data_IF_022872228173
#
_entry.id   IF_022872228173
#
_cell.length_a   1.000
_cell.length_b   1.000
_cell.length_c   1.000
_cell.angle_alpha   90.00
_cell.angle_beta   90.00
_cell.angle_gamma   90.00
#
_symmetry.space_group_name_H-M   'P 1'
#
loop_
_entity.id
_entity.type
_entity.pdbx_description
1 polymer ?
#
# COMPACT_ATOMS: atom_id res chain seq x y z
N UNK A 1 34.05 -49.40 37.87
CA UNK A 1 34.16 -48.20 36.37
C UNK A 1 32.86 -48.40 34.93
N UNK A 2 31.54 -49.41 36.21
CA UNK A 2 30.43 -49.93 34.83
C UNK A 2 29.32 -49.51 35.32
N UNK A 3 28.97 -48.73 36.86
CA UNK A 3 27.64 -48.46 37.58
C UNK A 3 27.86 -47.16 37.00
N UNK A 4 29.02 -46.52 36.91
CA UNK A 4 28.44 -44.50 36.48
C UNK A 4 28.45 -44.36 35.37
N UNK A 5 28.85 -44.98 33.95
CA UNK A 5 28.34 -44.81 32.51
C UNK A 5 26.83 -45.38 32.53
N UNK A 6 26.04 -46.13 33.67
CA UNK A 6 25.02 -46.69 33.64
C UNK A 6 23.90 -45.11 33.62
N UNK A 7 24.50 -45.00 35.20
CA UNK A 7 23.99 -43.77 35.57
C UNK A 7 24.01 -42.26 34.49
N UNK A 8 24.75 -41.94 34.01
CA UNK A 8 24.97 -40.85 33.14
C UNK A 8 23.94 -41.22 31.55
N UNK A 9 23.84 -42.68 31.06
CA UNK A 9 23.33 -42.64 30.19
C UNK A 9 21.43 -42.71 30.34
N UNK A 10 21.26 -43.14 31.90
CA UNK A 10 19.91 -42.86 32.21
C UNK A 10 19.68 -41.65 32.74
N UNK A 11 20.20 -40.82 32.99
CA UNK A 11 20.35 -38.60 33.15
C UNK A 11 19.87 -38.57 31.52
N UNK A 12 20.70 -39.27 30.20
CA UNK A 12 19.84 -38.81 29.11
C UNK A 12 18.81 -38.94 28.36
N UNK A 13 18.04 -40.37 29.35
CA UNK A 13 16.90 -40.87 28.92
C UNK A 13 15.74 -40.32 29.37
N UNK A 14 15.87 -39.06 30.48
CA UNK A 14 14.39 -38.33 31.03
C UNK A 14 14.41 -37.10 31.05
N UNK A 15 13.13 -36.41 30.36
CA UNK A 15 13.08 -35.62 29.24
C UNK A 15 13.30 -35.36 28.16
N UNK A 16 12.21 -36.06 27.15
CA UNK A 16 11.39 -35.79 26.12
C UNK A 16 10.21 -36.04 26.71
N UNK A 17 9.50 -34.76 27.40
CA UNK A 17 8.78 -34.39 27.80
C UNK A 17 8.96 -33.37 26.64
N UNK A 18 7.77 -33.75 25.30
CA UNK A 18 7.22 -33.11 24.78
C UNK A 18 7.16 -31.28 25.15
N UNK A 19 8.01 -30.30 25.06
CA UNK A 19 7.96 -29.14 25.52
C UNK A 19 7.15 -28.54 24.57
N UNK A 20 6.08 -27.38 25.93
CA UNK A 20 5.35 -26.52 25.11
C UNK A 20 5.86 -25.56 24.17
N UNK A 21 5.33 -25.75 22.87
CA UNK A 21 5.95 -24.93 22.01
C UNK A 21 4.88 -24.79 20.71
N UNK A 22 5.08 -23.34 20.26
CA UNK A 22 4.61 -23.24 19.04
C UNK A 22 5.30 -23.28 17.75
N UNK A 23 5.16 -23.88 16.87
CA UNK A 23 5.85 -23.96 15.46
C UNK A 23 4.85 -23.33 14.21
N UNK A 24 5.89 -22.56 13.37
CA UNK A 24 5.18 -22.08 12.45
C UNK A 24 5.77 -22.96 11.00
N UNK A 25 4.91 -23.07 9.72
CA UNK A 25 5.17 -23.46 8.95
C UNK A 25 4.78 -23.17 7.59
N UNK A 26 6.38 -22.74 6.71
CA UNK A 26 5.92 -22.11 5.57
C UNK A 26 6.22 -23.51 4.31
N UNK A 27 5.43 -23.63 3.16
CA UNK A 27 5.39 -24.63 2.40
C UNK A 27 5.91 -26.32 2.70
N UNK A 28 4.93 -26.19 4.00
CA UNK A 28 4.69 -27.29 4.77
C UNK A 28 5.89 -27.82 5.55
N UNK A 29 6.74 -26.88 5.59
CA UNK A 29 8.07 -26.92 5.80
C UNK A 29 8.07 -26.05 7.35
N UNK A 30 8.66 -26.30 8.65
CA UNK A 30 9.06 -25.97 9.76
C UNK A 30 10.03 -24.67 9.74
N UNK A 31 9.63 -23.54 10.53
CA UNK A 31 10.41 -22.62 10.48
C UNK A 31 11.36 -22.04 11.66
N UNK A 32 12.57 -21.86 12.02
CA UNK A 32 13.26 -21.38 12.84
C UNK A 32 12.62 -20.01 13.26
N UNK A 33 12.14 -20.06 14.31
CA UNK A 33 12.69 -18.40 15.41
C UNK A 33 13.75 -17.43 14.68
N UNK A 34 13.25 -16.42 14.48
CA UNK A 34 14.56 -15.37 13.88
C UNK A 34 14.78 -15.93 12.66
N UNK A 35 14.11 -16.45 11.61
CA UNK A 35 14.57 -17.20 10.49
C UNK A 35 14.09 -15.92 9.68
N UNK A 36 14.73 -15.58 8.32
CA UNK A 36 14.29 -14.98 7.32
C UNK A 36 13.39 -15.58 5.87
N UNK A 37 12.37 -14.94 5.94
CA UNK A 37 11.31 -15.75 5.04
C UNK A 37 11.04 -15.11 3.59
N UNK A 38 11.05 -15.73 1.98
CA UNK A 38 10.72 -14.67 1.15
C UNK A 38 8.88 -14.32 1.36
N UNK A 39 8.66 -13.02 1.28
CA UNK A 39 7.31 -12.62 0.65
C UNK A 39 6.44 -13.66 -0.10
N UNK A 40 7.00 -14.19 -1.00
CA UNK A 40 6.32 -14.73 -2.23
C UNK A 40 5.61 -16.39 -1.07
N UNK A 41 6.37 -16.54 -0.30
CA UNK A 41 6.05 -18.03 0.39
C UNK A 41 5.13 -17.73 1.86
N UNK A 42 4.86 -16.15 1.50
CA UNK A 42 3.86 -16.02 3.26
C UNK A 42 2.48 -16.58 2.91
N UNK A 43 2.07 -16.97 2.18
CA UNK A 43 0.67 -16.92 1.68
C UNK A 43 -0.01 -18.67 2.33
N UNK A 44 1.01 -19.58 2.38
CA UNK A 44 1.14 -20.71 2.69
C UNK A 44 1.32 -20.97 4.51
N UNK A 45 1.82 -20.00 4.93
CA UNK A 45 1.36 -20.41 6.30
C UNK A 45 0.87 -20.62 7.54
N UNK A 46 1.10 -21.72 7.66
CA UNK A 46 0.41 -22.21 8.84
C UNK A 46 0.90 -22.42 10.38
N UNK A 47 0.41 -22.34 11.19
CA UNK A 47 0.74 -22.36 12.57
C UNK A 47 0.18 -23.40 13.22
N UNK A 48 0.85 -23.96 14.57
CA UNK A 48 0.79 -25.47 15.11
C UNK A 48 1.26 -25.06 16.52
N UNK A 49 0.47 -25.40 17.93
CA UNK A 49 0.97 -25.38 19.38
C UNK A 49 0.92 -26.88 19.63
N UNK A 50 1.54 -27.18 20.56
CA UNK A 50 1.36 -28.51 21.48
C UNK A 50 1.38 -27.99 22.86
N UNK A 51 0.72 -28.55 23.82
CA UNK A 51 0.60 -28.28 25.02
C UNK A 51 1.51 -26.94 25.70
N UNK A 52 0.07 -26.15 25.36
CA UNK A 52 -0.01 -24.39 25.69
C UNK A 52 0.29 -24.89 27.45
N UNK A 53 0.81 -23.63 28.27
CA UNK A 53 0.71 -23.79 29.56
C UNK A 53 -0.71 -23.69 29.79
N UNK A 54 -0.45 -24.66 31.20
CA UNK A 54 -1.87 -25.12 31.60
C UNK A 54 -2.31 -23.62 32.59
N UNK A 55 -3.70 -23.58 32.52
CA UNK A 55 -4.12 -22.11 33.16
C UNK A 55 -5.82 -22.30 33.13
N UNK A 56 -5.89 -21.86 34.72
CA UNK A 56 -7.76 -22.19 34.74
C UNK A 56 -7.58 -20.62 34.79
N UNK A 57 -8.73 -20.64 34.20
CA UNK A 57 -9.58 -18.92 33.53
C UNK A 57 -11.64 -19.27 33.55
N UNK A 58 -12.00 -19.14 34.30
CA UNK A 58 -13.17 -19.44 34.36
C UNK A 58 -14.23 -18.62 33.59
N UNK A 59 -13.74 -17.29 32.95
CA UNK A 59 -14.52 -16.74 31.74
C UNK A 59 -13.42 -16.04 30.81
N UNK A 60 -13.58 -15.89 29.93
CA UNK A 60 -12.83 -14.83 29.26
C UNK A 60 -12.46 -15.33 27.46
N UNK A 61 -11.26 -15.29 27.16
CA UNK A 61 -10.95 -16.12 25.70
C UNK A 61 -9.30 -16.18 26.06
N UNK A 62 -9.09 -16.90 24.95
CA UNK A 62 -7.72 -17.12 24.16
C UNK A 62 -7.63 -16.91 23.04
N UNK A 63 -6.75 -16.65 22.74
CA UNK A 63 -6.08 -16.20 20.88
C UNK A 63 -4.64 -16.56 20.77
N UNK A 64 -4.80 -17.40 19.31
CA UNK A 64 -3.71 -17.83 18.82
C UNK A 64 -3.49 -16.68 17.53
N UNK A 65 -2.47 -16.27 17.85
CA UNK A 65 -2.10 -14.47 16.81
C UNK A 65 -0.96 -14.80 15.96
N UNK A 66 -1.01 -14.08 14.66
CA UNK A 66 0.16 -13.97 13.81
C UNK A 66 -0.26 -12.07 13.45
N UNK A 67 0.89 -11.73 14.28
CA UNK A 67 0.96 -10.46 14.23
C UNK A 67 2.19 -9.50 13.44
N UNK A 68 1.87 -8.67 12.18
CA UNK A 68 2.80 -7.93 11.28
C UNK A 68 2.97 -6.86 11.91
N UNK A 69 4.26 -6.39 12.28
CA UNK A 69 4.82 -5.12 12.71
C UNK A 69 6.10 -4.81 11.47
N UNK A 70 6.41 -3.23 11.49
CA UNK A 70 7.53 -2.87 10.97
C UNK A 70 8.92 -3.02 11.52
N UNK A 71 9.71 -2.73 10.82
CA UNK A 71 11.37 -2.51 10.98
C UNK A 71 11.48 -1.76 12.58
N UNK A 72 10.59 -1.13 12.94
CA UNK A 72 10.55 -0.16 14.18
C UNK A 72 9.65 -1.00 15.66
N UNK A 73 9.17 -2.21 15.29
CA UNK A 73 8.39 -3.01 16.18
C UNK A 73 6.93 -2.16 15.98
N UNK A 74 6.64 -1.20 15.14
CA UNK A 74 5.28 -0.92 15.49
C UNK A 74 4.21 -1.34 14.50
N UNK A 75 2.73 -2.13 15.46
CA UNK A 75 2.27 -2.65 14.52
C UNK A 75 1.77 -2.17 13.13
N UNK A 76 1.40 -3.18 12.97
CA UNK A 76 0.13 -3.28 11.02
C UNK A 76 -0.64 -3.83 11.54
N UNK A 77 -1.19 -4.81 11.64
CA UNK A 77 -2.08 -5.50 11.36
C UNK A 77 -1.87 -7.16 12.19
N UNK A 78 -3.11 -7.92 12.62
CA UNK A 78 -2.94 -9.10 13.06
C UNK A 78 -3.62 -10.08 12.02
N UNK A 79 -3.53 -11.26 12.26
CA UNK A 79 -4.61 -12.18 12.13
C UNK A 79 -4.88 -12.94 13.30
N UNK A 80 -5.98 -13.58 14.12
CA UNK A 80 -5.65 -13.93 15.14
C UNK A 80 -7.44 -15.61 14.85
N UNK A 81 -6.91 -16.58 15.98
CA UNK A 81 -8.05 -17.91 16.17
C UNK A 81 -8.42 -17.50 17.43
N UNK A 82 -9.27 -16.82 17.76
CA UNK A 82 -10.20 -16.52 19.05
C UNK A 82 -11.21 -17.70 19.51
N UNK A 83 -11.51 -17.81 20.76
CA UNK A 83 -12.07 -18.88 21.42
C UNK A 83 -12.31 -18.62 22.73
N UNK A 84 -13.68 -18.25 22.75
CA UNK A 84 -14.29 -17.07 23.99
C UNK A 84 -14.89 -18.44 24.81
N UNK A 85 -15.06 -18.54 25.91
CA UNK A 85 -15.92 -19.30 27.44
C UNK A 85 -15.20 -20.51 27.51
N UNK A 86 -15.09 -20.78 28.69
CA UNK A 86 -14.64 -21.89 29.36
C UNK A 86 -14.37 -22.94 28.29
N UNK A 87 -15.70 -23.45 28.34
CA UNK A 87 -15.45 -24.88 27.92
C UNK A 87 -14.50 -24.68 26.04
N UNK A 88 -15.09 -23.81 25.29
CA UNK A 88 -14.22 -23.81 24.19
C UNK A 88 -12.86 -23.21 24.01
N UNK A 89 -12.53 -22.54 24.80
CA UNK A 89 -10.95 -22.42 25.61
C UNK A 89 -10.19 -24.18 25.96
N UNK A 90 -11.24 -24.39 27.21
CA UNK A 90 -10.41 -25.51 27.17
C UNK A 90 -10.45 -26.85 26.45
N UNK A 91 -11.47 -26.87 25.51
CA UNK A 91 -11.29 -28.13 24.06
C UNK A 91 -10.21 -27.42 23.60
N UNK A 92 -10.06 -26.29 23.14
CA UNK A 92 -8.97 -25.59 22.43
C UNK A 92 -7.53 -25.60 22.45
N UNK A 93 -7.48 -25.65 23.95
CA UNK A 93 -6.10 -26.10 24.24
C UNK A 93 -5.97 -27.61 24.86
N UNK A 94 -6.59 -28.70 25.27
CA UNK A 94 -6.20 -29.59 25.35
C UNK A 94 -6.17 -30.60 24.25
N UNK A 95 -7.75 -30.57 23.05
CA UNK A 95 -8.04 -31.49 22.68
C UNK A 95 -7.48 -31.19 21.15
N UNK A 96 -7.11 -29.93 21.23
CA UNK A 96 -6.06 -29.87 19.57
C UNK A 96 -4.81 -30.65 19.68
N UNK A 97 -4.88 -31.69 18.89
CA UNK A 97 -3.40 -32.48 18.47
C UNK A 97 -2.56 -31.74 17.99
N UNK A 98 -1.19 -32.11 18.45
CA UNK A 98 -0.26 -31.55 18.05
C UNK A 98 0.44 -31.74 15.98
N UNK A 99 -0.61 -32.25 15.80
CA UNK A 99 -0.73 -32.15 14.10
C UNK A 99 -1.48 -31.40 13.53
N UNK A 100 -2.44 -30.50 14.27
CA UNK A 100 -3.31 -29.67 13.68
C UNK A 100 -2.43 -28.57 13.25
N UNK A 101 -2.63 -28.51 11.82
CA UNK A 101 -2.37 -26.95 11.36
C UNK A 101 -2.78 -26.23 11.21
N UNK A 102 -3.02 -24.94 11.23
CA UNK A 102 -4.06 -23.65 11.45
C UNK A 102 -3.69 -23.15 9.88
N UNK A 103 -3.94 -23.36 8.85
CA UNK A 103 -4.05 -21.51 7.89
C UNK A 103 -3.94 -20.49 8.39
N UNK A 104 -3.19 -19.42 8.06
CA UNK A 104 -2.99 -18.08 8.79
C UNK A 104 -3.86 -17.19 7.94
N UNK A 105 -3.81 -17.72 6.14
CA UNK A 105 -4.20 -16.64 5.43
C UNK A 105 -5.45 -17.29 4.28
N UNK A 106 -5.54 -18.89 4.22
CA UNK A 106 -6.41 -19.43 3.55
C UNK A 106 -7.77 -20.05 4.27
N UNK A 107 -8.53 -19.97 4.51
CA UNK A 107 -9.74 -20.37 5.49
C UNK A 107 -9.89 -18.95 6.47
N UNK A 108 -11.19 -19.77 7.20
CA UNK A 108 -12.39 -19.02 8.13
C UNK A 108 -11.92 -19.38 9.83
N UNK A 109 -10.46 -20.13 9.98
CA UNK A 109 -9.98 -20.02 11.26
C UNK A 109 -9.43 -18.57 11.87
N UNK A 110 -8.77 -18.06 11.02
CA UNK A 110 -8.09 -16.70 11.25
C UNK A 110 -9.08 -15.97 10.90
N UNK A 111 -9.29 -14.66 11.56
CA UNK A 111 -10.25 -13.55 11.34
C UNK A 111 -8.77 -12.44 11.42
N UNK A 112 -9.16 -11.25 10.83
CA UNK A 112 -8.44 -10.25 10.00
C UNK A 112 -9.47 -8.79 10.16
N UNK A 113 -9.64 -7.96 11.30
CA UNK A 113 -9.92 -6.92 10.86
C UNK A 113 -9.59 -5.68 9.83
N UNK A 114 -9.83 -6.34 8.30
CA UNK A 114 -10.24 -6.19 7.12
C UNK A 114 -9.08 -6.59 5.78
N UNK A 115 -7.46 -6.16 6.31
CA UNK A 115 -6.85 -6.16 5.28
C UNK A 115 -6.31 -7.79 5.09
N UNK A 116 -6.50 -7.64 3.77
CA UNK A 116 -5.55 -9.32 3.05
C UNK A 116 -3.99 -9.31 3.05
N UNK A 117 -3.45 -10.11 3.24
CA UNK A 117 -1.94 -10.96 2.90
C UNK A 117 -1.23 -9.73 1.92
N UNK A 118 -1.92 -9.73 0.76
CA UNK A 118 -1.25 -8.85 -0.37
C UNK A 118 -1.35 -7.36 -0.34
N UNK A 119 -2.62 -6.78 0.12
CA UNK A 119 -2.95 -5.58 0.48
C UNK A 119 -1.32 -4.95 1.40
N UNK A 120 -1.24 -5.58 2.53
CA UNK A 120 0.05 -5.35 3.13
C UNK A 120 0.90 -5.43 3.11
N UNK A 121 1.32 -6.36 1.95
CA UNK A 121 2.85 -7.15 1.00
C UNK A 121 2.79 -5.73 0.16
N UNK A 122 1.66 -5.28 -1.03
CA UNK A 122 2.28 -4.42 -1.71
C UNK A 122 2.11 -2.61 -1.15
N UNK A 123 1.11 -2.44 0.03
CA UNK A 123 1.12 -1.24 0.57
C UNK A 123 2.36 -0.89 1.14
N UNK A 124 3.77 -1.86 1.48
CA UNK A 124 4.90 -2.19 2.36
C UNK A 124 6.07 -1.58 1.16
N UNK A 125 5.35 -2.11 -0.10
CA UNK A 125 6.84 -1.63 -0.98
C UNK A 125 6.93 -0.28 -1.05
N UNK A 126 8.46 0.28 -0.63
CA UNK A 126 8.68 1.61 -1.24
C UNK A 126 8.76 2.51 0.12
N UNK A 127 8.26 2.07 0.86
CA UNK A 127 8.25 2.72 2.79
C UNK A 127 9.29 1.71 3.44
N UNK A 128 10.10 3.21 3.21
CA UNK A 128 11.40 2.67 4.90
C UNK A 128 11.03 1.69 5.67
N UNK A 129 10.12 2.17 6.54
CA UNK A 129 10.10 1.19 8.27
C UNK A 129 9.55 -0.03 7.39
N UNK A 130 8.73 -0.22 5.92
CA UNK A 130 8.45 -1.70 6.09
C UNK A 130 9.00 -2.32 4.79
N UNK A 131 10.74 -1.77 5.23
CA UNK A 131 11.51 -2.74 4.49
C UNK A 131 11.69 -4.58 5.00
N UNK A 132 11.40 -4.06 5.66
CA UNK A 132 11.20 -5.57 6.22
C UNK A 132 10.08 -5.91 7.60
N UNK A 133 9.26 -6.50 7.12
CA UNK A 133 8.00 -6.47 7.98
C UNK A 133 8.52 -8.19 8.92
N UNK A 134 8.48 -8.00 10.61
CA UNK A 134 8.02 -9.15 11.60
C UNK A 134 7.35 -8.94 11.46
N UNK A 135 7.30 -10.60 11.62
CA UNK A 135 5.89 -11.34 11.76
C UNK A 135 6.28 -12.35 12.96
N UNK A 136 5.25 -12.24 14.08
CA UNK A 136 5.38 -12.63 15.67
C UNK A 136 4.03 -13.88 15.60
N UNK A 137 4.06 -14.83 15.94
CA UNK A 137 3.74 -15.91 16.58
C UNK A 137 3.56 -16.07 18.02
N UNK A 138 2.22 -16.05 18.49
CA UNK A 138 1.90 -16.09 19.61
C UNK A 138 0.82 -16.55 20.28
N UNK A 139 0.70 -17.09 21.69
CA UNK A 139 -0.58 -17.55 21.92
C UNK A 139 -1.03 -17.35 23.40
N UNK A 140 -2.16 -16.54 23.83
CA UNK A 140 -2.15 -16.16 25.14
C UNK A 140 -3.50 -16.17 25.67
N UNK A 141 -4.03 -15.75 27.00
CA UNK A 141 -5.00 -15.72 27.45
C UNK A 141 -5.03 -14.37 28.17
N UNK A 142 -6.88 -14.08 27.99
CA UNK A 142 -7.46 -13.16 28.97
C UNK A 142 -8.54 -13.61 30.00
N UNK A 143 -8.67 -13.14 30.78
CA UNK A 143 -9.52 -13.46 32.20
C UNK A 143 -10.40 -12.42 31.83
N UNK A 144 -11.95 -12.60 31.51
CA UNK A 144 -13.12 -11.88 31.73
C UNK A 144 -13.04 -11.82 33.68
N UNK A 145 -12.68 -10.29 34.22
CA UNK A 145 -12.78 -9.88 35.52
C UNK A 145 -13.95 -8.85 35.56
N UNK A 146 -15.20 -8.43 34.84
CA UNK A 146 -16.31 -7.72 34.47
C UNK A 146 -16.51 -7.62 33.31
N UNK A 147 -18.06 -7.53 33.16
CA UNK A 147 -18.51 -6.82 31.90
C UNK A 147 -17.86 -6.60 30.93
N UNK A 148 -17.62 -6.90 29.64
CA UNK A 148 -16.20 -6.88 29.19
C UNK A 148 -14.93 -6.30 29.06
N UNK A 149 -14.61 -6.14 30.57
CA UNK A 149 -13.45 -6.11 31.44
C UNK A 149 -12.09 -7.34 31.09
N UNK A 150 -11.00 -7.00 30.94
CA UNK A 150 -10.33 -8.02 30.77
C UNK A 150 -8.90 -7.93 31.54
N UNK A 151 -8.55 -8.90 32.28
CA UNK A 151 -7.76 -8.99 33.11
C UNK A 151 -6.22 -8.66 32.26
N UNK A 152 -4.91 -9.10 32.92
CA UNK A 152 -3.70 -9.12 31.81
C UNK A 152 -4.05 -10.43 31.54
N UNK A 153 -2.82 -9.71 29.69
CA UNK A 153 -2.75 -10.54 28.93
C UNK A 153 -1.73 -12.03 29.76
N UNK A 154 -2.03 -13.29 30.01
CA UNK A 154 -1.43 -14.39 30.85
C UNK A 154 -0.65 -15.11 28.77
N UNK A 155 0.67 -15.08 28.63
CA UNK A 155 1.01 -15.96 27.54
C UNK A 155 1.11 -17.41 28.05
N UNK A 156 0.49 -18.60 26.80
CA UNK A 156 0.71 -19.32 27.30
C UNK A 156 1.52 -20.67 26.66
N UNK A 157 2.48 -19.69 25.81
CA UNK A 157 3.22 -20.35 24.83
C UNK A 157 4.51 -19.16 23.94
N UNK A 158 5.83 -19.65 24.49
CA UNK A 158 6.91 -18.23 23.96
C UNK A 158 6.55 -17.73 22.80
N UNK A 159 6.42 -16.68 22.19
CA UNK A 159 6.38 -16.31 20.71
C UNK A 159 7.56 -16.95 20.47
N UNK A 160 6.98 -16.93 18.50
CA UNK A 160 8.05 -16.77 17.65
C UNK A 160 8.22 -15.78 17.03
N UNK A 161 9.21 -15.73 16.38
CA UNK A 161 9.39 -14.90 15.14
C UNK A 161 9.74 -14.77 14.27
N UNK A 162 10.14 -14.59 12.61
CA UNK A 162 10.84 -14.51 11.93
C UNK A 162 9.90 -13.21 10.66
N UNK A 163 11.47 -13.07 10.03
CA UNK A 163 11.92 -11.33 9.05
C UNK A 163 11.03 -11.43 7.96
N UNK A 164 10.54 -10.93 7.33
CA UNK A 164 10.28 -10.84 5.98
C UNK A 164 10.91 -10.03 5.04
N UNK A 165 11.51 -9.59 4.09
CA UNK A 165 12.38 -8.82 2.96
C UNK A 165 11.51 -8.00 2.23
N UNK A 166 10.72 -7.22 2.20
CA UNK A 166 9.51 -6.99 1.03
C UNK A 166 9.90 -6.10 0.21
N UNK A 167 11.43 -5.53 0.61
CA UNK A 167 11.70 -4.87 -1.22
C UNK A 167 13.08 -4.36 -0.81
N UNK A 168 13.65 -4.27 -1.86
CA UNK A 168 15.17 -3.84 -1.71
C UNK A 168 15.48 -2.37 -1.95
N UNK A 169 16.59 -1.83 -1.57
CA UNK A 169 17.38 -0.32 -1.52
C UNK A 169 17.42 -0.02 -2.93
N UNK A 170 17.60 -1.04 -3.91
CA UNK A 170 18.06 -0.34 -4.88
C UNK A 170 16.63 -0.49 -5.99
N UNK A 171 16.52 -1.83 -6.44
CA UNK A 171 15.78 -2.34 -7.36
C UNK A 171 13.96 -2.54 -6.93
N UNK A 172 13.26 -1.41 -6.69
CA UNK A 172 11.75 -1.25 -6.01
C UNK A 172 10.94 -1.99 -7.24
N UNK A 173 10.11 -3.13 -7.53
CA UNK A 173 9.31 -3.32 -8.73
C UNK A 173 8.11 -3.00 -7.81
N UNK A 174 7.26 -2.00 -8.36
CA UNK A 174 5.91 -1.35 -8.01
C UNK A 174 4.88 -1.71 -9.02
N UNK A 175 4.31 -3.06 -8.24
CA UNK A 175 3.35 -3.75 -8.94
C UNK A 175 2.37 -2.91 -9.89
N UNK A 176 1.18 -1.94 -9.27
CA UNK A 176 0.44 -1.18 -9.88
C UNK A 176 0.65 -0.44 -11.16
N UNK A 177 2.27 0.01 -11.24
CA UNK A 177 2.44 0.82 -12.49
C UNK A 177 3.19 -0.41 -13.25
N UNK A 178 3.34 -1.54 -13.41
CA UNK A 178 4.40 -2.75 -13.64
C UNK A 178 5.82 -2.07 -14.20
N UNK A 179 6.02 -1.44 -13.06
CA UNK A 179 7.55 -0.64 -13.25
C UNK A 179 8.35 -1.27 -11.96
N UNK A 180 9.53 -1.29 -12.57
CA UNK A 180 10.56 -1.26 -11.53
C UNK A 180 11.68 0.27 -11.48
N UNK A 181 11.97 0.47 -10.54
CA UNK A 181 12.54 1.91 -10.15
C UNK A 181 13.63 1.91 -9.22
N UNK A 182 14.54 2.60 -9.67
CA UNK A 182 16.15 2.73 -8.92
C UNK A 182 15.87 3.61 -7.46
N UNK A 183 15.55 3.12 -6.31
CA UNK A 183 14.74 3.60 -5.38
C UNK A 183 16.12 4.11 -4.89
N UNK A 184 17.26 4.29 -5.21
CA UNK A 184 18.02 4.90 -4.44
C UNK A 184 18.21 6.65 -5.07
N UNK A 185 17.73 6.72 -6.15
CA UNK A 185 17.26 8.41 -6.52
C UNK A 185 16.14 8.75 -5.94
N UNK A 186 15.38 8.23 -5.25
CA UNK A 186 14.15 8.48 -4.66
C UNK A 186 14.26 8.34 -3.06
N UNK A 187 14.10 9.58 -2.09
CA UNK A 187 14.78 8.86 -0.60
C UNK A 187 13.18 9.26 0.27
N UNK A 188 12.49 9.59 -0.71
CA UNK A 188 10.85 9.66 0.33
C UNK A 188 10.11 8.06 0.18
N UNK A 189 9.52 7.97 1.10
CA UNK A 189 8.64 6.77 1.41
C UNK A 189 7.42 6.79 -0.29
N UNK A 190 7.44 5.59 -0.96
CA UNK A 190 6.53 5.70 -1.80
C UNK A 190 5.57 4.80 -1.24
N UNK A 191 3.94 5.34 -1.45
CA UNK A 191 3.19 4.97 -0.27
C UNK A 191 2.07 4.18 -1.79
N UNK A 192 1.16 3.27 -1.39
CA UNK A 192 -0.14 3.14 -2.41
C UNK A 192 -1.22 4.17 -2.19
N UNK A 193 -1.58 4.50 -3.16
CA UNK A 193 -3.00 5.43 -3.23
C UNK A 193 -3.76 4.70 -4.33
N UNK A 194 -5.18 5.46 -3.71
CA UNK A 194 -6.18 4.58 -4.32
C UNK A 194 -7.43 5.79 -4.62
N UNK A 195 -8.09 5.92 -5.85
CA UNK A 195 -9.30 6.94 -6.12
C UNK A 195 -10.42 6.80 -6.16
N UNK A 196 -10.78 5.75 -5.59
CA UNK A 196 -11.90 4.52 -4.82
C UNK A 196 -11.91 3.64 -3.88
N UNK A 197 -12.97 2.61 -3.96
CA UNK A 197 -13.10 1.69 -2.85
C UNK A 197 -12.16 0.72 -4.02
N UNK A 198 -11.21 -0.38 -3.46
CA UNK A 198 -10.78 -1.57 -3.75
C UNK A 198 -11.65 -2.65 -4.17
N UNK A 199 -12.92 -2.68 -4.12
CA UNK A 199 -14.47 -3.14 -4.53
C UNK A 199 -14.91 -2.55 -6.05
N UNK A 200 -15.08 -1.48 -6.50
CA UNK A 200 -15.06 -0.53 -7.49
C UNK A 200 -14.26 -0.92 -8.89
N UNK A 201 -14.55 -1.20 -9.68
CA UNK A 201 -14.07 -1.87 -11.19
C UNK A 201 -12.90 -1.03 -11.37
N UNK A 202 -13.59 0.86 -11.09
CA UNK A 202 -13.22 2.13 -11.88
C UNK A 202 -12.02 2.64 -11.00
N UNK A 203 -11.65 1.94 -9.80
CA UNK A 203 -10.65 2.28 -8.96
C UNK A 203 -9.20 2.35 -9.24
N UNK A 204 -8.67 3.35 -9.71
CA UNK A 204 -6.75 3.19 -10.05
C UNK A 204 -6.18 3.37 -8.80
N UNK A 205 -5.32 2.29 -8.86
CA UNK A 205 -4.61 1.82 -8.04
C UNK A 205 -2.60 2.29 -8.24
N UNK A 206 -2.20 3.66 -7.39
CA UNK A 206 -1.14 3.69 -7.62
C UNK A 206 -0.41 4.36 -6.64
N UNK A 207 0.73 5.21 -6.88
CA UNK A 207 1.59 5.54 -5.52
C UNK A 207 1.61 6.88 -5.47
N UNK A 208 1.81 7.21 -4.63
CA UNK A 208 2.39 8.60 -3.85
C UNK A 208 3.13 9.21 -3.36
N UNK A 209 3.91 9.98 -3.35
CA UNK A 209 5.13 10.43 -2.42
C UNK A 209 4.95 11.41 -2.17
N UNK A 210 5.79 12.20 -0.86
CA UNK A 210 5.59 13.33 -0.08
C UNK A 210 7.06 14.17 -0.06
N UNK A 211 7.24 15.42 -0.97
CA UNK A 211 8.24 16.16 -1.00
C UNK A 211 8.00 17.55 -0.65
N UNK A 212 8.63 18.14 0.45
CA UNK A 212 8.45 19.72 0.79
C UNK A 212 7.24 20.34 0.59
N UNK A 213 6.18 19.61 1.09
CA UNK A 213 4.58 20.05 1.14
C UNK A 213 3.91 19.54 0.04
N UNK A 214 4.89 19.46 -1.00
CA UNK A 214 4.40 18.74 -2.10
C UNK A 214 3.45 17.22 -1.92
N UNK A 215 2.48 16.93 -3.14
CA UNK A 215 2.22 15.57 -2.79
C UNK A 215 2.11 15.06 -4.43
N UNK A 216 3.04 14.40 -4.57
CA UNK A 216 2.88 13.76 -6.24
C UNK A 216 3.11 12.21 -5.98
N UNK A 217 1.90 11.89 -7.58
CA UNK A 217 0.96 10.97 -7.37
C UNK A 217 1.63 10.37 -9.06
N UNK A 218 1.17 8.77 -8.68
CA UNK A 218 1.92 8.22 -9.94
C UNK A 218 0.70 7.06 -10.29
N UNK A 219 0.51 7.15 -11.76
CA UNK A 219 -0.64 5.96 -12.09
C UNK A 219 -0.74 5.23 -13.11
N UNK A 220 -1.18 4.02 -13.24
CA UNK A 220 -1.35 3.41 -14.68
C UNK A 220 -2.18 3.21 -15.32
N UNK A 221 -2.68 3.85 -16.41
CA UNK A 221 -4.11 3.46 -16.97
C UNK A 221 -3.79 1.77 -17.93
N UNK A 222 -4.85 1.07 -17.40
CA UNK A 222 -4.82 0.18 -18.61
C UNK A 222 -5.92 0.26 -20.08
N UNK A 223 -4.85 0.36 -21.16
CA UNK A 223 -5.80 0.04 -22.27
C UNK A 223 -6.94 -0.97 -22.27
N UNK A 224 -6.57 -1.81 -21.87
CA UNK A 224 -7.92 -3.33 -22.06
C UNK A 224 -9.15 -2.84 -20.92
N UNK A 225 -8.92 -2.37 -19.83
CA UNK A 225 -9.94 -1.69 -19.52
C UNK A 225 -10.02 -0.39 -20.00
N UNK A 226 -9.85 -0.09 -20.75
CA UNK A 226 -10.33 1.53 -21.35
C UNK A 226 -10.29 1.71 -22.81
N UNK A 227 -11.20 0.70 -23.72
CA UNK A 227 -11.06 0.47 -25.21
C UNK A 227 -10.48 1.81 -26.09
N UNK A 228 -9.55 2.10 -26.88
CA UNK A 228 -9.11 2.40 -27.52
C UNK A 228 -8.67 4.17 -26.79
N UNK A 229 -7.91 3.88 -25.46
CA UNK A 229 -7.57 4.66 -24.71
C UNK A 229 -5.86 4.53 -25.58
N UNK A 230 -5.26 5.58 -26.20
CA UNK A 230 -4.09 5.75 -26.22
C UNK A 230 -3.52 7.18 -25.33
N UNK A 231 -2.04 7.51 -25.14
CA UNK A 231 -1.44 8.34 -24.78
C UNK A 231 -1.65 9.63 -24.70
N UNK A 232 -2.70 10.03 -26.37
CA UNK A 232 -2.89 10.90 -26.94
C UNK A 232 -4.34 11.37 -26.20
N UNK A 233 -4.85 10.13 -26.20
CA UNK A 233 -6.18 10.33 -25.87
C UNK A 233 -6.29 10.48 -24.23
N UNK A 234 -5.43 10.14 -23.38
CA UNK A 234 -5.49 10.85 -21.58
C UNK A 234 -5.06 11.91 -21.88
N UNK A 235 -3.81 12.61 -22.25
CA UNK A 235 -3.60 13.93 -22.76
C UNK A 235 -4.68 14.59 -22.84
N UNK A 236 -5.71 14.48 -23.77
CA UNK A 236 -6.61 15.07 -24.23
C UNK A 236 -7.92 14.91 -23.46
N UNK A 237 -8.02 13.80 -22.80
CA UNK A 237 -9.43 14.19 -21.70
C UNK A 237 -8.97 14.83 -20.34
N UNK A 238 -7.74 14.46 -19.93
CA UNK A 238 -7.02 15.51 -18.98
C UNK A 238 -7.32 16.92 -19.49
N UNK A 239 -6.90 17.19 -20.19
CA UNK A 239 -6.69 19.19 -20.71
C UNK A 239 -8.63 19.55 -21.08
N UNK A 240 -9.09 18.72 -21.17
CA UNK A 240 -10.56 19.40 -21.31
C UNK A 240 -11.05 19.43 -20.19
N UNK A 241 -10.85 18.21 -19.47
CA UNK A 241 -11.56 18.31 -18.10
C UNK A 241 -10.58 19.29 -16.93
N UNK A 242 -9.33 19.93 -17.02
CA UNK A 242 -9.19 20.31 -16.27
C UNK A 242 -9.44 21.79 -17.23
N UNK A 243 -9.77 22.08 -18.35
CA UNK A 243 -9.99 23.32 -18.74
C UNK A 243 -11.92 23.58 -18.47
N UNK A 244 -12.45 22.37 -18.31
CA UNK A 244 -13.47 22.21 -17.82
C UNK A 244 -13.98 22.71 -16.39
N UNK A 245 -13.39 22.24 -15.62
CA UNK A 245 -13.18 22.65 -13.82
C UNK A 245 -12.81 23.82 -13.46
N UNK A 246 -11.92 24.25 -14.60
CA UNK A 246 -10.98 25.61 -14.28
C UNK A 246 -11.84 26.89 -14.64
N UNK A 247 -12.90 26.66 -15.36
CA UNK A 247 -14.34 27.51 -16.46
C UNK A 247 -15.39 27.13 -15.88
N UNK A 248 -15.43 26.51 -15.00
CA UNK A 248 -17.00 26.66 -14.09
C UNK A 248 -18.03 26.15 -15.43
N UNK A 249 -17.62 25.39 -16.23
CA UNK A 249 -18.80 24.75 -17.31
C UNK A 249 -18.97 25.75 -18.34
N UNK A 250 -18.49 27.25 -18.14
CA UNK A 250 -18.96 28.62 -19.07
C UNK A 250 -18.39 28.17 -20.15
N UNK A 251 -18.37 27.50 -21.12
CA UNK A 251 -17.60 27.52 -22.46
C UNK A 251 -18.01 26.17 -23.44
N UNK A 252 -18.64 26.63 -24.50
CA UNK A 252 -19.30 25.72 -25.53
C UNK A 252 -19.18 24.48 -26.00
N UNK A 253 -17.50 25.15 -26.39
CA UNK A 253 -16.67 23.55 -26.47
C UNK A 253 -16.02 22.77 -26.37
N UNK A 254 -16.16 23.02 -24.62
CA UNK A 254 -15.55 22.27 -23.80
C UNK A 254 -16.78 21.49 -23.76
N UNK A 255 -18.19 21.96 -23.54
CA UNK A 255 -19.58 20.55 -23.79
C UNK A 255 -19.29 19.92 -25.07
N UNK A 256 -18.44 20.35 -25.94
CA UNK A 256 -18.57 19.07 -27.07
C UNK A 256 -17.71 17.98 -26.67
N UNK A 257 -16.83 17.72 -26.03
CA UNK A 257 -16.17 16.69 -25.59
C UNK A 257 -16.81 15.46 -24.67
N UNK A 258 -16.61 14.36 -24.81
CA UNK A 258 -17.26 13.35 -24.16
C UNK A 258 -16.39 12.80 -22.85
N UNK A 259 -16.70 14.08 -21.84
CA UNK A 259 -16.15 13.05 -20.76
C UNK A 259 -16.07 11.38 -19.76
N UNK A 260 -17.47 11.00 -20.83
CA UNK A 260 -17.79 9.46 -20.52
C UNK A 260 -17.00 8.64 -21.07
N UNK A 261 -16.33 8.68 -21.81
CA UNK A 261 -16.24 8.22 -23.20
C UNK A 261 -15.16 7.21 -22.47
N UNK A 262 -14.16 7.69 -21.26
CA UNK A 262 -12.71 6.66 -20.23
C UNK A 262 -13.46 6.98 -19.19
N UNK A 263 -14.19 7.85 -18.34
CA UNK A 263 -14.67 7.96 -17.12
C UNK A 263 -13.42 7.95 -16.18
N UNK A 264 -11.81 8.70 -16.59
CA UNK A 264 -11.24 8.45 -16.08
C UNK A 264 -11.26 9.52 -14.72
N UNK A 265 -10.82 8.79 -13.40
CA UNK A 265 -10.76 9.69 -11.78
C UNK A 265 -10.17 10.52 -11.50
N UNK A 266 -10.24 11.75 -12.66
CA UNK A 266 -9.29 13.11 -12.12
C UNK A 266 -9.42 13.56 -11.04
N UNK A 267 -10.84 13.73 -10.46
CA UNK A 267 -11.15 14.65 -9.27
C UNK A 267 -10.18 13.21 -8.50
N UNK A 268 -10.07 12.04 -8.24
CA UNK A 268 -9.07 11.53 -7.31
C UNK A 268 -7.20 11.38 -7.50
N UNK A 269 -7.17 11.81 -8.88
CA UNK A 269 -5.70 11.95 -9.12
C UNK A 269 -5.30 12.86 -9.20
N UNK A 270 -5.46 13.65 -9.30
CA UNK A 270 -4.87 15.16 -9.01
C UNK A 270 -5.51 16.32 -8.17
N UNK A 271 -6.34 15.71 -8.19
CA UNK A 271 -7.17 16.42 -6.54
C UNK A 271 -8.02 18.06 -7.57
N UNK A 272 -8.54 17.54 -8.46
CA UNK A 272 -9.11 18.90 -9.38
C UNK A 272 -10.43 19.47 -8.86
N UNK A 273 -10.63 19.41 -7.56
CA UNK A 273 -11.90 19.94 -7.22
C UNK A 273 -11.39 20.70 -5.59
N UNK A 274 -9.79 21.17 -5.36
CA UNK A 274 -9.81 22.68 -4.65
C UNK A 274 -10.33 23.92 -4.88
N UNK A 275 -9.74 24.10 -3.80
CA UNK A 275 -9.87 25.92 -4.11
C UNK A 275 -9.19 26.68 -5.01
N UNK A 276 -8.23 25.50 -5.76
CA UNK A 276 -7.36 26.12 -6.37
C UNK A 276 -7.70 25.40 -8.24
N UNK A 277 -7.49 26.28 -9.11
CA UNK A 277 -7.79 26.11 -10.37
C UNK A 277 -6.44 26.05 -11.47
N UNK A 278 -6.68 25.81 -12.53
CA UNK A 278 -5.32 25.81 -13.54
C UNK A 278 -5.36 26.80 -14.75
N UNK A 279 -4.37 27.82 -14.12
CA UNK A 279 -4.70 29.38 -15.11
C UNK A 279 -4.24 28.87 -16.24
N UNK A 280 -3.79 28.09 -17.53
CA UNK A 280 -3.54 28.25 -18.55
C UNK A 280 -4.96 27.90 -19.58
N UNK A 281 -5.51 26.95 -18.67
CA UNK A 281 -6.23 26.75 -19.17
C UNK A 281 -7.91 27.37 -18.86
N UNK A 282 -7.77 28.12 -18.03
CA UNK A 282 -8.78 28.95 -17.88
C UNK A 282 -9.02 30.31 -18.46
N UNK A 283 -10.32 31.11 -18.58
CA UNK A 283 -10.79 31.54 -20.02
C UNK A 283 -10.10 33.07 -19.31
N UNK A 284 -11.03 33.36 -17.90
CA UNK A 284 -10.97 34.04 -17.40
C UNK A 284 -9.44 34.74 -17.13
N UNK A 285 -9.07 33.86 -16.64
CA UNK A 285 -7.21 34.69 -16.68
C UNK A 285 -6.38 34.38 -17.71
N UNK A 286 -6.39 33.44 -18.34
CA UNK A 286 -5.71 33.29 -20.61
C UNK A 286 -7.24 33.87 -21.57
N UNK A 287 -7.59 34.83 -21.66
CA UNK A 287 -8.32 34.75 -22.79
C UNK A 287 -7.88 34.13 -23.98
N UNK A 288 -6.51 34.33 -24.31
CA UNK A 288 -5.92 33.44 -25.47
C UNK A 288 -6.01 32.50 -25.73
N UNK A 289 -6.29 30.87 -24.44
CA UNK A 289 -6.63 29.94 -24.53
C UNK A 289 -8.13 29.09 -24.92
N UNK A 290 -9.44 30.10 -25.65
CA UNK A 290 -10.38 30.06 -25.89
C UNK A 290 -10.57 29.92 -27.58
N UNK A 291 -9.25 29.99 -28.19
CA UNK A 291 -9.50 29.95 -29.38
C UNK A 291 -8.07 28.85 -29.97
N UNK A 292 -7.74 28.02 -29.09
CA UNK A 292 -6.59 27.27 -29.13
C UNK A 292 -7.19 25.92 -29.54
N UNK A 293 -6.33 25.15 -30.08
CA UNK A 293 -6.64 23.56 -29.81
C UNK A 293 -6.01 23.48 -28.45
N UNK A 294 -6.09 23.09 -27.40
CA UNK A 294 -6.10 23.04 -25.81
C UNK A 294 -4.91 21.79 -25.72
N UNK A 295 -4.87 20.83 -27.05
CA UNK A 295 -3.34 20.08 -26.93
C UNK A 295 -2.24 20.61 -27.59
N UNK A 296 -2.30 21.94 -28.19
CA UNK A 296 -1.10 22.54 -28.01
C UNK A 296 -0.35 23.55 -27.00
N UNK A 297 -1.12 23.21 -25.65
CA UNK A 297 -0.20 23.82 -24.49
C UNK A 297 0.24 22.70 -23.99
N UNK A 298 0.47 20.69 -24.41
CA UNK A 298 1.68 20.44 -24.26
C UNK A 298 2.63 20.63 -24.88
N UNK A 299 3.97 20.14 -23.97
CA UNK A 299 5.21 20.30 -24.56
C UNK A 299 5.39 18.36 -24.69
N UNK A 300 6.12 18.12 -25.93
CA UNK A 300 6.62 17.19 -26.03
C UNK A 300 7.61 16.56 -24.83
N UNK A 301 7.30 15.57 -24.62
CA UNK A 301 8.36 14.53 -23.14
C UNK A 301 8.62 13.24 -23.74
N UNK A 302 10.22 13.32 -23.27
CA UNK A 302 10.95 11.94 -23.67
C UNK A 302 11.63 11.57 -22.21
N UNK A 303 11.64 10.16 -22.36
CA UNK A 303 12.39 9.94 -20.98
C UNK A 303 13.13 8.18 -21.81
N UNK A 304 13.75 8.10 -22.40
CA UNK A 304 14.07 6.76 -23.17
C UNK A 304 12.90 6.48 -23.72
N UNK A 305 12.31 5.26 -23.75
CA UNK A 305 11.48 4.67 -24.00
C UNK A 305 10.18 5.09 -24.02
N UNK A 306 10.26 6.09 -22.55
CA UNK A 306 8.66 6.66 -22.67
C UNK A 306 8.77 8.02 -23.32
N UNK A 307 7.31 8.41 -23.84
CA UNK A 307 7.21 9.02 -25.24
C UNK A 307 6.15 9.45 -25.05
N UNK A 308 5.47 10.98 -24.62
CA UNK A 308 3.89 11.09 -24.64
C UNK A 308 4.12 13.36 -24.74
N UNK A 309 3.18 13.58 -23.19
CA UNK A 309 3.37 14.88 -23.42
C UNK A 309 3.70 15.69 -21.78
N UNK A 310 4.05 16.62 -21.61
CA UNK A 310 3.97 17.21 -20.50
C UNK A 310 3.10 18.50 -20.17
N UNK A 311 2.67 19.07 -19.03
CA UNK A 311 1.91 20.33 -19.58
C UNK A 311 1.98 20.85 -17.65
N UNK A 312 2.19 22.05 -17.90
CA UNK A 312 2.90 23.09 -16.97
C UNK A 312 1.82 24.39 -16.57
N UNK A 313 1.45 24.76 -15.36
CA UNK A 313 0.54 26.20 -15.32
C UNK A 313 0.97 26.37 -13.81
N UNK A 314 0.85 27.56 -13.38
CA UNK A 314 0.05 28.38 -12.52
C UNK A 314 -0.86 27.79 -11.96
N UNK A 315 -0.99 27.79 -10.63
CA UNK A 315 -2.33 27.83 -9.90
C UNK A 315 -3.18 29.33 -9.61
N UNK A 316 -4.49 29.51 -9.52
CA UNK A 316 -5.12 30.43 -8.83
C UNK A 316 -5.84 29.70 -8.23
N UNK A 317 -6.14 30.87 -7.12
CA UNK A 317 -7.86 30.82 -6.17
C UNK A 317 -8.39 32.06 -6.72
N UNK A 318 -9.86 32.07 -5.96
CA UNK A 318 -10.96 33.36 -5.96
C UNK A 318 -10.54 33.37 -4.15
N UNK A 319 -10.65 34.47 -3.64
CA UNK A 319 -10.43 34.48 -2.17
C UNK A 319 -12.04 34.30 -1.92
N UNK A 320 -12.50 33.17 -0.97
CA UNK A 320 -13.33 32.65 -0.26
C UNK A 320 -14.09 34.14 0.31
N UNK A 321 -13.28 34.95 0.84
CA UNK A 321 -13.80 35.97 1.65
C UNK A 321 -13.87 37.90 1.13
N UNK A 322 -12.33 37.43 0.12
CA UNK A 322 -12.77 38.85 -0.31
C UNK A 322 -12.99 38.95 -2.01
N UNK A 323 -13.35 37.65 -2.26
CA UNK A 323 -13.88 37.69 -3.55
C UNK A 323 -12.78 38.31 -5.05
N UNK A 324 -11.20 38.22 -4.38
CA UNK A 324 -10.05 38.55 -5.39
C UNK A 324 -9.63 37.50 -5.53
N UNK A 325 -9.11 37.88 -7.22
CA UNK A 325 -8.23 37.16 -7.68
C UNK A 325 -6.81 36.70 -7.18
N UNK A 326 -6.35 35.56 -6.68
CA UNK A 326 -5.32 35.23 -6.37
C UNK A 326 -4.14 34.27 -7.60
N UNK A 327 -3.44 35.28 -7.94
CA UNK A 327 -2.48 34.06 -8.83
C UNK A 327 -1.46 33.17 -8.32
N UNK A 328 -0.94 32.28 -9.19
CA UNK A 328 0.65 32.20 -8.42
C UNK A 328 1.05 31.39 -7.09
N UNK A 329 -0.67 30.97 -6.72
CA UNK A 329 -0.51 30.61 -4.86
C UNK A 329 0.42 29.01 -5.06
N UNK A 330 0.51 28.43 -6.34
CA UNK A 330 1.07 27.16 -6.44
C UNK A 330 1.60 26.56 -7.95
N UNK A 331 2.16 25.62 -8.46
CA UNK A 331 2.58 25.48 -9.46
C UNK A 331 1.52 24.09 -9.44
N UNK A 332 1.32 23.64 -11.00
CA UNK A 332 1.04 22.40 -11.56
C UNK A 332 1.91 21.75 -12.66
N UNK A 333 1.95 20.34 -12.64
CA UNK A 333 2.37 19.80 -13.75
C UNK A 333 2.17 18.10 -13.94
N UNK A 334 1.93 18.10 -14.83
CA UNK A 334 1.52 16.53 -14.94
C UNK A 334 2.54 16.13 -16.58
N UNK A 335 2.58 14.79 -16.34
CA UNK A 335 3.82 13.77 -17.58
C UNK A 335 2.53 12.80 -17.60
N UNK A 336 2.32 12.88 -19.24
CA UNK A 336 1.42 11.51 -19.89
C UNK A 336 2.28 11.00 -20.89
N UNK A 337 2.63 9.89 -20.29
CA UNK A 337 3.92 8.48 -21.10
C UNK A 337 2.97 7.51 -21.26
N UNK A 338 3.62 6.97 -22.59
CA UNK A 338 3.70 5.28 -22.58
C UNK A 338 4.48 4.70 -21.43
N UNK A 339 4.20 3.46 -21.21
CA UNK A 339 4.80 2.66 -20.54
C UNK A 339 6.62 1.94 -21.09
N UNK A 340 7.19 2.20 -20.73
CA UNK A 340 8.69 1.84 -21.32
C UNK A 340 8.58 0.12 -21.84
N UNK A 341 7.86 -0.75 -21.27
CA UNK A 341 8.14 -2.33 -21.44
C UNK A 341 6.69 -2.93 -21.56
N UNK A 342 5.77 -2.53 -20.95
CA UNK A 342 4.66 -2.86 -20.78
C UNK A 342 3.43 -1.98 -22.11
N UNK A 343 3.20 -2.25 -23.06
CA UNK A 343 2.54 -1.69 -24.31
C UNK A 343 0.90 -1.06 -23.99
N UNK A 344 0.41 -2.42 -22.78
CA UNK A 344 -1.16 -1.52 -22.52
C UNK A 344 -1.10 -1.02 -21.72
N UNK A 345 -0.16 -0.08 -21.17
CA UNK A 345 0.14 0.84 -19.82
C UNK A 345 0.19 1.88 -20.48
N UNK A 346 -0.63 2.99 -19.84
CA UNK A 346 0.38 4.07 -20.17
C UNK A 346 0.28 4.62 -18.74
N UNK A 347 1.81 5.52 -18.44
CA UNK A 347 2.00 6.12 -17.38
C UNK A 347 1.55 7.31 -17.36
N UNK A 348 0.99 8.09 -16.04
CA UNK A 348 0.54 9.32 -15.56
C UNK A 348 1.64 9.79 -14.69
N UNK A 349 1.93 10.49 -14.29
CA UNK A 349 2.63 11.38 -12.98
C UNK A 349 2.21 12.73 -12.93
N UNK A 350 1.31 13.27 -11.50
CA UNK A 350 0.71 14.36 -11.52
C UNK A 350 1.61 14.94 -10.23
N UNK A 351 1.69 16.72 -9.64
CA UNK A 351 1.43 16.58 -8.22
C UNK A 351 0.39 17.20 -8.43
N UNK A 352 -0.44 16.72 -6.83
CA UNK A 352 -1.51 17.12 -6.57
C UNK A 352 -1.83 18.69 -6.99
N UNK A 353 -2.83 19.47 -6.93
CA UNK A 353 -3.19 20.86 -6.93
C UNK A 353 -3.26 21.07 -5.47
N UNK A 354 -2.95 22.19 -5.14
CA UNK A 354 -2.85 22.76 -3.86
C UNK A 354 -1.65 23.74 -4.12
N UNK A 355 -1.85 24.83 -2.69
CA UNK A 355 -0.71 25.70 -2.58
C UNK A 355 0.39 25.24 -2.29
N UNK A 356 1.65 26.03 -2.49
CA UNK A 356 2.84 25.67 -2.38
C UNK A 356 3.65 26.31 -2.73
N UNK A 357 4.83 26.36 -1.81
CA UNK A 357 5.86 27.24 -2.61
C UNK A 357 7.04 26.88 -3.06
N UNK A 358 6.61 25.08 -3.61
CA UNK A 358 7.53 24.87 -4.50
C UNK A 358 7.63 25.90 -5.85
N UNK A 359 9.01 25.49 -6.39
CA UNK A 359 8.85 26.06 -7.67
C UNK A 359 8.55 25.30 -9.33
N UNK A 360 8.25 25.47 -10.22
CA UNK A 360 7.90 24.80 -11.19
C UNK A 360 8.90 24.03 -11.88
N UNK A 361 10.24 24.84 -11.42
CA UNK A 361 11.33 23.84 -11.75
C UNK A 361 11.60 22.74 -10.53
N UNK A 362 11.74 23.38 -9.48
CA UNK A 362 11.45 22.13 -8.15
C UNK A 362 10.67 20.38 -8.56
N UNK A 363 9.35 20.87 -8.40
CA UNK A 363 7.79 20.18 -9.18
C UNK A 363 8.79 19.46 -10.03
N UNK A 364 9.43 19.97 -11.16
CA UNK A 364 9.55 19.44 -12.32
C UNK A 364 11.14 18.19 -12.59
N UNK A 365 11.48 18.97 -11.72
CA UNK A 365 13.20 18.03 -11.59
C UNK A 365 12.72 16.72 -10.29
N UNK A 366 11.94 16.91 -9.50
CA UNK A 366 11.25 15.68 -8.89
C UNK A 366 10.81 15.08 -9.57
N UNK A 367 9.90 14.99 -10.49
CA UNK A 367 9.00 14.36 -11.17
C UNK A 367 10.06 13.47 -12.47
N UNK A 368 10.99 14.49 -12.81
CA UNK A 368 11.71 13.86 -13.88
C UNK A 368 12.87 12.91 -13.25
N UNK A 369 13.22 13.24 -11.79
CA UNK A 369 14.09 12.36 -11.10
C UNK A 369 13.33 10.78 -10.85
N UNK A 370 12.16 10.80 -10.23
CA UNK A 370 11.12 9.27 -10.53
C UNK A 370 11.23 8.97 -12.20
N UNK A 371 10.87 9.25 -12.72
CA UNK A 371 10.78 9.13 -14.51
C UNK A 371 11.85 8.26 -14.96
N UNK A 372 13.13 9.03 -14.44
CA UNK A 372 14.42 8.77 -15.27
C UNK A 372 14.78 7.29 -14.26
N UNK A 373 14.34 7.30 -12.85
CA UNK A 373 14.68 5.99 -12.05
C UNK A 373 14.11 4.88 -12.39
N UNK A 374 12.94 5.52 -13.58
CA UNK A 374 11.77 3.53 -14.40
C UNK A 374 12.68 3.24 -14.83
N UNK A 375 13.48 1.89 -14.57
CA UNK A 375 13.57 0.81 -15.54
C UNK A 375 13.92 0.49 -16.75
N UNK A 376 14.26 0.56 -18.05
CA UNK A 376 13.53 0.42 -19.36
C UNK A 376 14.32 -0.47 -20.21
#
# INVERSE_FOLDING_TARGET
>A
MKTTRLLLLLSLLFFSFGKAQLSAFINGKEVKSGATISKNDLATLQVSFKKPKNVTVYSGFTNLYVEFSDNTKTYITHWGLQKDGYTAMEDFLKNTPATKKFSVFEGNEFYTKGNTLQWILDGANGVEKQKSIRIEIGFWVREETGYKEYGQKVQLLEPIYFNVPIWEAKNLYLPYLDATIDKTNIKENIRTTQTGSTNDSRTEVGYQMNLNQVTYVVYAFEKSAHPGLTVDEVAKDFIHKAAYDSNDDKVKKIHEYDFRKYELPWYDICDFFRDEHIQNVDYYTNKSVKSVDLMSLYQKAEFGKMKGYSFESGLYNMGRQDGKLHKDVGQFKIYILNHPTNPDLILMMCNELGRNTSTAQDIDNYMQTFLKSIKQ
#
